data_IF_633041377614
#
_entry.id   IF_633041377614
#
_cell.length_a   1.000
_cell.length_b   1.000
_cell.length_c   1.000
_cell.angle_alpha   90.00
_cell.angle_beta   90.00
_cell.angle_gamma   90.00
#
_symmetry.space_group_name_H-M   'P 1'
#
loop_
_entity.id
_entity.type
_entity.pdbx_description
1 polymer ?
#
# COMPACT_ATOMS: atom_id res chain seq x y z
N UNK A 1 8.82 -6.18 -3.67
CA UNK A 1 9.23 -6.40 -2.33
C UNK A 1 8.17 -6.46 -1.53
N UNK A 2 6.92 -5.27 -1.73
CA UNK A 2 5.40 -5.46 -0.85
C UNK A 2 4.98 -6.05 -1.47
N UNK A 3 4.06 -6.56 -3.04
CA UNK A 3 3.15 -7.99 -3.36
C UNK A 3 4.01 -9.29 -2.95
N UNK A 4 5.39 -9.51 -3.05
CA UNK A 4 5.64 -10.73 -2.34
C UNK A 4 5.65 -10.82 -1.13
N UNK A 5 5.34 -9.90 -0.15
CA UNK A 5 5.87 -9.95 1.40
C UNK A 5 4.27 -9.66 1.18
N UNK A 6 2.96 -9.63 0.62
CA UNK A 6 1.76 -9.60 0.65
C UNK A 6 1.18 -11.08 0.75
N UNK A 7 2.10 -11.72 -0.65
CA UNK A 7 1.44 -13.01 -0.74
C UNK A 7 1.85 -14.44 0.60
N UNK A 8 3.25 -13.74 0.75
CA UNK A 8 3.54 -14.83 1.69
C UNK A 8 3.21 -14.77 3.02
N UNK A 9 2.69 -13.57 3.79
CA UNK A 9 1.47 -13.60 4.43
C UNK A 9 -0.03 -14.31 4.45
N UNK A 10 -0.69 -14.00 3.05
CA UNK A 10 -1.28 -14.59 2.58
C UNK A 10 -1.70 -15.90 2.79
N UNK A 11 -0.54 -16.61 2.39
CA UNK A 11 -0.10 -18.14 2.79
C UNK A 11 -0.10 -18.68 4.48
N UNK A 12 0.71 -17.78 5.41
CA UNK A 12 0.62 -17.59 6.28
C UNK A 12 -0.44 -18.21 7.23
N UNK A 13 -1.83 -16.67 6.63
CA UNK A 13 -2.87 -16.45 7.48
C UNK A 13 -3.53 -17.41 7.18
N UNK A 14 -3.77 -18.16 5.76
CA UNK A 14 -4.73 -19.59 5.49
C UNK A 14 -3.74 -20.89 6.51
N UNK A 15 -2.65 -20.95 6.73
CA UNK A 15 -2.17 -21.45 7.38
C UNK A 15 -2.33 -21.54 9.12
N UNK A 16 -2.43 -20.46 9.34
CA UNK A 16 -2.76 -20.16 11.17
C UNK A 16 -3.93 -19.92 11.37
N UNK A 17 -4.97 -19.38 10.33
CA UNK A 17 -6.15 -19.04 10.45
C UNK A 17 -5.90 -17.08 10.72
N UNK A 18 -4.89 -16.44 10.77
CA UNK A 18 -4.37 -15.49 11.27
C UNK A 18 -5.16 -14.38 10.09
N UNK A 19 -4.99 -13.22 10.61
CA UNK A 19 -5.44 -12.10 9.53
C UNK A 19 -4.49 -10.66 9.51
N UNK A 20 -3.04 -11.10 9.36
CA UNK A 20 -2.15 -9.98 9.36
C UNK A 20 -2.49 -9.34 7.71
N UNK A 21 -2.03 -8.40 8.04
CA UNK A 21 -2.69 -7.08 6.78
C UNK A 21 -3.65 -6.78 6.71
N UNK A 22 -4.72 -7.26 7.29
CA UNK A 22 -5.63 -8.01 6.91
C UNK A 22 -6.33 -8.24 5.78
N UNK A 23 -5.52 -8.80 5.01
CA UNK A 23 -6.09 -9.32 3.48
C UNK A 23 -6.53 -10.97 3.51
N UNK A 24 -7.27 -11.55 4.68
CA UNK A 24 -8.10 -12.61 4.83
C UNK A 24 -9.48 -12.25 5.20
N UNK A 25 -9.48 -11.00 6.01
CA UNK A 25 -10.96 -10.50 6.42
C UNK A 25 -11.19 -9.31 6.57
N UNK A 26 -12.02 -8.82 6.82
CA UNK A 26 -12.34 -7.22 7.72
C UNK A 26 -12.05 -7.04 9.22
N UNK A 27 -11.52 -6.45 9.72
CA UNK A 27 -11.42 -6.23 11.05
C UNK A 27 -13.05 -6.37 11.78
N UNK A 28 -12.95 -7.35 12.91
CA UNK A 28 -14.28 -7.61 13.87
C UNK A 28 -14.46 -5.89 14.23
N UNK A 29 -13.89 -4.67 14.10
CA UNK A 29 -14.03 -3.23 15.17
C UNK A 29 -14.41 -2.73 13.86
N UNK A 30 -15.54 -1.54 14.00
CA UNK A 30 -15.52 -0.83 12.68
C UNK A 30 -14.34 -0.22 12.32
N UNK A 31 -14.13 0.01 11.18
CA UNK A 31 -12.96 0.21 10.67
C UNK A 31 -13.10 1.22 8.95
N UNK A 32 -12.64 1.50 8.40
CA UNK A 32 -12.39 2.20 7.16
C UNK A 32 -12.86 1.16 6.09
N UNK A 33 -11.87 0.17 6.17
CA UNK A 33 -12.28 -0.82 5.95
C UNK A 33 -13.59 -1.30 5.37
N UNK A 34 -14.71 -0.98 5.91
CA UNK A 34 -15.73 -1.37 6.26
C UNK A 34 -16.45 -0.09 5.01
N UNK A 35 -15.84 0.67 4.65
CA UNK A 35 -16.73 1.14 3.23
C UNK A 35 -16.34 0.87 1.66
N UNK A 36 -15.03 -0.17 2.41
CA UNK A 36 -14.63 -0.74 0.58
C UNK A 36 -15.27 -1.76 0.12
N UNK A 37 -15.48 -2.61 -0.81
CA UNK A 37 -16.14 -4.07 -1.00
C UNK A 37 -15.53 -4.78 -0.21
N UNK A 38 -16.11 -6.41 -0.59
CA UNK A 38 -16.53 -7.78 -0.09
C UNK A 38 -14.79 -8.40 -0.26
N UNK A 39 -14.08 -8.87 0.35
CA UNK A 39 -13.49 -9.76 0.44
C UNK A 39 -13.79 -10.49 -1.13
N UNK A 40 -12.84 -10.49 -2.01
CA UNK A 40 -11.07 -10.26 -2.06
C UNK A 40 -10.79 -8.96 -2.90
N UNK A 41 -12.31 -7.97 -3.69
CA UNK A 41 -12.14 -7.28 -4.12
C UNK A 41 -11.71 -6.09 -3.97
N UNK A 42 -11.45 -5.44 -1.99
CA UNK A 42 -11.30 -4.04 -1.69
C UNK A 42 -9.19 -4.68 -1.85
N UNK A 43 -8.95 -5.83 -1.92
CA UNK A 43 -7.45 -5.85 -1.86
C UNK A 43 -6.66 -4.95 -2.96
N UNK A 44 -7.05 -5.07 -4.24
CA UNK A 44 -6.86 -4.46 -5.50
C UNK A 44 -6.77 -2.60 -4.66
N UNK A 45 -8.19 -2.58 -4.38
CA UNK A 45 -8.17 -1.11 -3.66
C UNK A 45 -7.30 -0.25 -2.45
N UNK A 46 -6.90 -1.58 -1.85
CA UNK A 46 -5.51 -1.23 -0.72
C UNK A 46 -4.30 -1.04 -1.55
N UNK A 47 -3.98 -2.04 -2.47
CA UNK A 47 -2.98 -1.68 -3.28
C UNK A 47 -2.72 -0.48 -4.08
N UNK A 48 -3.63 0.34 -4.30
CA UNK A 48 -4.24 1.66 -5.04
C UNK A 48 -3.83 2.94 -4.12
N UNK A 49 -4.28 2.72 -2.80
CA UNK A 49 -4.35 3.65 -1.81
C UNK A 49 -2.92 3.27 -1.22
N UNK A 50 -2.12 2.04 -1.49
CA UNK A 50 -0.71 1.75 -0.89
C UNK A 50 0.64 3.00 -2.00
N UNK A 51 -0.07 2.99 -3.11
CA UNK A 51 0.76 3.56 -4.18
C UNK A 51 0.38 5.24 -4.13
N UNK A 52 -0.97 5.43 -3.91
CA UNK A 52 -1.20 6.94 -3.80
C UNK A 52 -0.35 7.30 -2.59
N UNK A 53 -0.63 6.70 -1.63
CA UNK A 53 -0.27 7.42 0.10
C UNK A 53 1.28 7.52 -0.27
N UNK A 54 1.78 6.42 -0.71
CA UNK A 54 3.13 6.67 -0.87
C UNK A 54 3.49 7.51 -2.21
N UNK A 55 3.12 7.96 -3.29
CA UNK A 55 3.22 9.04 -4.31
C UNK A 55 3.11 10.57 -3.22
N UNK A 56 1.95 10.67 -2.72
CA UNK A 56 1.15 11.93 -1.71
C UNK A 56 2.85 12.20 -0.74
N UNK A 57 3.43 11.16 -0.20
CA UNK A 57 4.51 11.14 1.05
C UNK A 57 5.84 11.55 0.32
N UNK A 58 6.10 11.12 -1.10
CA UNK A 58 7.00 11.22 -1.60
C UNK A 58 6.97 12.38 -2.33
N UNK A 59 5.66 13.18 -2.74
CA UNK A 59 5.93 14.61 -3.51
C UNK A 59 7.05 15.43 -3.51
N UNK A 60 6.55 15.97 -2.25
CA UNK A 60 7.39 17.28 -1.82
C UNK A 60 8.66 16.87 -2.30
N UNK A 61 9.59 15.47 -2.36
CA UNK A 61 11.21 14.95 -2.76
C UNK A 61 11.08 15.48 -4.30
N UNK A 62 9.82 14.49 -4.69
CA UNK A 62 10.27 14.65 -6.41
C UNK A 62 9.88 16.11 -6.76
N UNK A 63 9.26 17.07 -6.34
CA UNK A 63 9.01 18.32 -6.65
C UNK A 63 10.32 18.92 -6.19
N UNK A 64 11.57 18.58 -5.27
CA UNK A 64 13.10 19.46 -5.69
C UNK A 64 13.46 18.70 -6.09
N UNK A 65 13.44 17.52 -6.72
CA UNK A 65 14.39 16.83 -7.53
C UNK A 65 14.23 16.88 -8.88
N UNK A 66 13.07 17.55 -9.81
CA UNK A 66 12.43 18.32 -10.92
C UNK A 66 13.32 19.59 -10.76
N UNK A 67 13.15 20.30 -9.99
CA UNK A 67 13.21 21.44 -10.17
C UNK A 67 15.13 21.48 -10.42
N UNK A 68 16.11 20.84 -9.51
CA UNK A 68 17.42 20.27 -8.73
C UNK A 68 17.93 19.97 -10.52
N UNK A 69 17.47 19.18 -11.08
CA UNK A 69 17.57 18.30 -12.21
C UNK A 69 17.95 19.33 -13.83
N UNK A 70 17.07 20.80 -12.97
CA UNK A 70 16.93 21.85 -14.45
C UNK A 70 18.32 22.78 -14.30
N UNK A 71 19.66 22.91 -13.33
CA UNK A 71 20.15 23.72 -12.68
C UNK A 71 21.68 22.68 -13.57
N UNK A 72 22.26 23.06 -14.45
CA UNK A 72 23.00 22.13 -15.27
C UNK A 72 24.15 22.04 -13.96
N UNK A 73 24.82 21.15 -13.23
CA UNK A 73 25.82 21.02 -12.53
C UNK A 73 26.89 21.33 -13.22
N UNK A 74 27.67 22.58 -12.94
CA UNK A 74 28.58 23.56 -13.11
C UNK A 74 29.74 22.33 -12.70
N UNK A 75 30.51 21.76 -13.35
CA UNK A 75 31.96 21.19 -12.78
C UNK A 75 32.85 22.26 -12.84
#
# INVERSE_FOLDING_TARGET
>A
IGVGYMAFVGVVNWLLGSNYLFIARKPDTASLLDVLPAWPCYIPVLLLLAVLFLGIAYLPFAIKDFRNRSVPRQI
#
